data_IF_720922537121
#
_entry.id   IF_720922537121
#
_cell.length_a   1.000
_cell.length_b   1.000
_cell.length_c   1.000
_cell.angle_alpha   90.00
_cell.angle_beta   90.00
_cell.angle_gamma   90.00
#
_symmetry.space_group_name_H-M   'P 1'
#
loop_
_entity.id
_entity.type
_entity.pdbx_description
1 polymer ?
#
# COMPACT_ATOMS: atom_id res chain seq x y z
N UNK A 1 4.68 -15.59 29.06
CA UNK A 1 3.62 -15.63 27.89
C UNK A 1 2.25 -15.22 28.33
N UNK A 2 0.97 -14.62 27.39
CA UNK A 2 -0.35 -14.55 27.72
C UNK A 2 -0.91 -15.83 27.32
N UNK A 3 -1.09 -17.24 28.13
CA UNK A 3 -2.29 -17.39 27.57
C UNK A 3 -3.05 -17.18 26.56
N UNK A 4 -3.88 -16.25 26.50
CA UNK A 4 -5.26 -16.05 25.95
C UNK A 4 -5.23 -14.90 24.93
N UNK A 5 -3.85 -14.39 24.75
CA UNK A 5 -3.21 -13.45 23.44
C UNK A 5 -2.74 -14.78 22.44
N UNK A 6 -2.27 -15.94 23.23
CA UNK A 6 -2.01 -16.68 21.92
C UNK A 6 -2.94 -17.35 21.47
N UNK A 7 -3.92 -17.71 22.34
CA UNK A 7 -5.12 -18.14 21.50
C UNK A 7 -5.49 -17.83 20.73
N UNK A 8 -6.07 -16.45 20.61
CA UNK A 8 -6.74 -14.97 19.85
C UNK A 8 -6.03 -15.24 18.40
N UNK A 9 -4.75 -15.11 18.55
CA UNK A 9 -3.82 -14.74 17.30
C UNK A 9 -3.60 -15.97 16.66
N UNK A 10 -3.35 -17.37 17.18
CA UNK A 10 -3.13 -18.88 16.82
C UNK A 10 -4.95 -19.19 16.37
N UNK A 11 -6.07 -18.83 17.15
CA UNK A 11 -7.45 -18.91 16.21
C UNK A 11 -7.92 -18.14 15.04
N UNK A 12 -7.52 -16.93 15.22
CA UNK A 12 -7.51 -15.94 13.88
C UNK A 12 -6.21 -16.43 12.48
N UNK A 13 -5.27 -17.05 12.99
CA UNK A 13 -4.72 -17.58 11.84
C UNK A 13 -4.93 -19.00 11.03
N UNK A 14 -5.54 -19.88 12.09
CA UNK A 14 -5.78 -21.12 11.78
C UNK A 14 -7.17 -20.65 11.07
N UNK A 15 -8.41 -19.35 11.26
CA UNK A 15 -9.43 -19.20 10.74
C UNK A 15 -9.17 -18.50 9.18
N UNK A 16 -8.35 -17.93 9.35
CA UNK A 16 -7.80 -17.50 7.97
C UNK A 16 -7.03 -18.17 7.06
N UNK A 17 -6.38 -19.32 7.14
CA UNK A 17 -6.06 -20.43 6.61
C UNK A 17 -7.41 -21.56 6.07
N UNK A 18 -8.60 -21.42 7.10
CA UNK A 18 -9.32 -21.81 6.53
C UNK A 18 -10.11 -21.24 5.82
N UNK A 19 -10.54 -20.29 5.97
CA UNK A 19 -11.13 -18.95 5.00
C UNK A 19 -10.21 -19.21 3.73
N UNK A 20 -9.27 -18.71 3.74
CA UNK A 20 -8.38 -19.25 2.11
C UNK A 20 -8.70 -20.74 2.03
N UNK A 21 -8.06 -21.76 2.31
CA UNK A 21 -8.67 -22.93 1.83
C UNK A 21 -10.48 -22.78 1.08
N UNK A 22 -11.49 -22.22 1.68
CA UNK A 22 -12.74 -22.77 1.48
C UNK A 22 -12.95 -21.53 0.48
N UNK A 23 -12.75 -19.96 0.50
CA UNK A 23 -13.01 -18.97 -0.69
C UNK A 23 -11.87 -18.34 -1.69
N UNK A 24 -10.79 -19.20 -1.65
CA UNK A 24 -9.71 -18.48 -2.46
C UNK A 24 -9.32 -17.38 -1.67
N UNK A 25 -8.65 -16.02 -2.68
CA UNK A 25 -7.78 -15.45 -2.27
C UNK A 25 -9.56 -14.18 -2.14
N UNK A 26 -8.94 -13.14 -0.74
CA UNK A 26 -9.67 -11.76 -0.27
C UNK A 26 -10.46 -11.21 -1.42
N UNK A 27 -11.48 -11.09 -1.66
CA UNK A 27 -12.18 -10.13 -2.98
C UNK A 27 -12.31 -8.74 -2.33
N UNK A 28 -11.39 -8.21 -2.77
CA UNK A 28 -11.44 -7.27 -2.69
C UNK A 28 -12.41 -5.76 -3.79
N UNK A 29 -12.76 -6.79 -4.29
CA UNK A 29 -14.18 -5.75 -5.27
C UNK A 29 -15.72 -5.48 -4.51
N UNK A 30 -15.63 -6.10 -3.35
CA UNK A 30 -16.30 -5.75 -2.23
C UNK A 30 -16.15 -4.16 -0.89
N UNK A 31 -14.63 -3.91 -1.42
CA UNK A 31 -14.22 -2.79 -0.46
C UNK A 31 -14.11 -1.97 -1.46
N UNK A 32 -14.55 -1.96 -2.80
CA UNK A 32 -14.74 -0.38 -3.48
C UNK A 32 -15.83 0.51 -2.76
N UNK A 33 -15.21 2.13 -3.20
CA UNK A 33 -15.94 2.62 -2.93
C UNK A 33 -17.44 2.98 -3.20
N UNK A 34 -18.24 3.34 -2.21
CA UNK A 34 -18.11 3.96 -0.66
C UNK A 34 -17.46 3.07 0.48
N UNK A 35 -17.56 1.39 0.18
CA UNK A 35 -17.59 0.84 1.04
C UNK A 35 -16.53 0.61 1.91
N UNK A 36 -15.27 0.56 1.06
CA UNK A 36 -14.16 1.35 1.97
C UNK A 36 -13.77 2.37 2.74
N UNK A 37 -14.24 3.75 2.80
CA UNK A 37 -14.55 4.53 3.61
C UNK A 37 -15.32 4.44 4.97
N UNK A 38 -16.46 4.02 4.43
CA UNK A 38 -17.56 3.18 5.33
C UNK A 38 -16.96 2.66 6.70
N UNK A 39 -16.27 1.49 6.19
CA UNK A 39 -15.60 0.35 6.54
C UNK A 39 -14.12 0.62 7.55
N UNK A 40 -13.17 2.21 6.64
CA UNK A 40 -12.47 2.81 7.44
C UNK A 40 -13.15 3.27 8.48
N UNK A 41 -13.89 4.08 8.64
CA UNK A 41 -14.50 5.05 9.64
C UNK A 41 -15.20 4.12 10.75
N UNK A 42 -15.53 3.18 10.60
CA UNK A 42 -16.50 2.25 11.61
C UNK A 42 -15.02 1.47 12.21
N UNK A 43 -14.26 0.79 11.39
CA UNK A 43 -13.00 0.76 12.32
C UNK A 43 -12.03 1.29 13.33
N UNK A 44 -11.46 3.02 12.65
CA UNK A 44 -11.24 4.12 13.44
C UNK A 44 -11.87 4.90 14.32
N UNK A 45 -13.24 4.59 14.17
CA UNK A 45 -13.86 5.02 15.31
C UNK A 45 -14.52 4.27 16.30
N UNK A 46 -14.30 2.97 16.05
CA UNK A 46 -14.51 1.41 16.83
C UNK A 46 -13.07 1.81 18.14
N UNK A 47 -12.01 2.07 17.28
CA UNK A 47 -10.73 1.77 17.76
C UNK A 47 -10.90 2.79 18.50
N UNK A 48 -10.99 4.02 18.47
CA UNK A 48 -11.15 5.08 19.37
C UNK A 48 -12.00 4.76 20.89
N UNK A 49 -13.35 4.55 20.53
CA UNK A 49 -14.44 4.27 21.02
C UNK A 49 -13.86 2.91 22.14
N UNK A 50 -13.62 1.81 21.37
CA UNK A 50 -12.75 0.99 22.63
C UNK A 50 -11.55 1.33 23.69
N UNK A 51 -10.63 1.95 23.02
CA UNK A 51 -9.12 2.89 23.52
C UNK A 51 -10.29 3.95 25.03
N UNK A 52 -11.15 4.73 24.52
CA UNK A 52 -11.75 5.62 25.83
C UNK A 52 -12.52 4.72 26.66
N UNK A 53 -13.51 4.02 26.58
CA UNK A 53 -14.54 3.63 26.99
C UNK A 53 -14.22 2.48 27.18
N UNK A 54 -13.52 1.61 26.62
CA UNK A 54 -13.75 -0.27 27.06
C UNK A 54 -12.22 -0.42 27.40
N UNK A 55 -11.36 0.78 28.15
CA UNK A 55 -10.15 0.50 28.21
C UNK A 55 -9.87 -0.83 28.96
N UNK A 56 -10.64 -1.00 30.07
CA UNK A 56 -10.33 -2.44 31.18
C UNK A 56 -10.87 -3.22 30.38
N UNK A 57 -11.83 -3.65 29.16
CA UNK A 57 -11.95 -4.62 29.00
C UNK A 57 -10.62 -5.47 28.76
N UNK A 58 -11.10 -6.63 28.55
CA UNK A 58 -10.23 -8.11 27.84
C UNK A 58 -9.45 -7.89 26.53
N UNK A 59 -10.52 -7.64 25.70
CA UNK A 59 -9.85 -7.31 24.54
C UNK A 59 -9.21 -6.47 24.39
N UNK A 60 -9.51 -5.09 24.71
CA UNK A 60 -8.13 -4.09 24.43
C UNK A 60 -7.04 -4.16 25.15
N UNK A 61 -6.77 -5.13 26.55
CA UNK A 61 -5.71 -5.25 26.90
C UNK A 61 -5.53 -6.05 26.37
N UNK A 62 -5.37 -7.31 25.31
CA UNK A 62 -4.98 -7.77 24.64
C UNK A 62 -4.08 -7.56 23.61
N UNK A 63 -5.18 -6.59 22.38
CA UNK A 63 -4.42 -5.80 21.57
C UNK A 63 -3.52 -4.35 22.34
N UNK A 64 -3.34 -4.13 23.13
CA UNK A 64 -2.56 -3.16 23.84
C UNK A 64 -1.23 -3.92 24.24
N UNK A 65 -1.16 -5.10 24.61
CA UNK A 65 -0.75 -6.07 25.32
C UNK A 65 1.43 -6.12 24.11
N UNK A 66 2.54 -6.41 24.94
CA UNK A 66 3.53 -6.34 23.85
C UNK A 66 3.40 -7.54 23.71
N UNK A 67 2.92 -9.10 24.12
CA UNK A 67 2.65 -10.16 23.09
C UNK A 67 1.79 -9.66 21.42
N UNK A 68 1.04 -8.77 21.88
CA UNK A 68 0.47 -8.58 20.65
C UNK A 68 1.36 -8.24 19.26
N UNK A 69 2.52 -7.62 19.74
CA UNK A 69 3.49 -6.75 19.32
C UNK A 69 4.08 -7.71 18.47
N UNK A 70 4.89 -9.09 19.43
CA UNK A 70 5.47 -10.46 18.35
C UNK A 70 4.44 -10.81 17.77
N UNK A 71 3.28 -11.52 17.91
CA UNK A 71 2.26 -11.74 16.89
C UNK A 71 1.96 -10.90 15.78
N UNK A 72 1.62 -9.79 15.70
CA UNK A 72 1.45 -9.38 14.40
C UNK A 72 2.40 -8.89 13.45
N UNK A 73 3.51 -8.36 14.49
CA UNK A 73 5.20 -8.56 13.60
C UNK A 73 5.54 -9.56 13.13
N UNK A 74 5.61 -10.80 13.85
CA UNK A 74 6.04 -12.17 13.23
C UNK A 74 5.25 -12.31 11.87
N UNK A 75 3.57 -12.45 12.19
CA UNK A 75 3.40 -12.63 11.17
C UNK A 75 3.29 -12.05 9.92
N UNK A 76 3.40 -10.34 9.96
CA UNK A 76 3.30 -9.80 8.59
C UNK A 76 4.52 -10.09 8.41
N UNK A 77 5.88 -10.26 8.78
CA UNK A 77 7.62 -10.63 8.35
C UNK A 77 6.98 -11.84 7.91
N UNK A 78 6.40 -13.14 8.56
CA UNK A 78 6.18 -14.33 7.71
C UNK A 78 5.65 -13.96 6.46
N UNK A 79 4.38 -12.98 6.53
CA UNK A 79 4.06 -12.75 4.92
C UNK A 79 4.77 -12.33 3.98
N UNK A 80 5.69 -11.08 4.48
CA UNK A 80 6.89 -10.59 3.42
C UNK A 80 7.83 -11.90 3.11
N UNK A 81 7.82 -12.81 3.99
CA UNK A 81 8.97 -13.77 3.52
C UNK A 81 8.10 -14.29 2.27
N UNK A 82 7.19 -14.87 2.32
CA UNK A 82 6.28 -15.32 1.39
C UNK A 82 6.07 -14.70 0.27
N UNK A 83 6.10 -13.35 0.38
CA UNK A 83 5.78 -12.58 -1.13
C UNK A 83 7.50 -12.25 -1.55
N UNK A 84 8.72 -12.58 -0.97
CA UNK A 84 10.13 -12.55 -0.92
C UNK A 84 10.45 -13.84 -1.78
N UNK A 85 10.27 -14.86 -1.11
CA UNK A 85 10.43 -16.35 -1.53
C UNK A 85 9.56 -16.99 -2.31
N UNK A 86 8.26 -16.53 -3.24
CA UNK A 86 7.63 -17.16 -3.99
C UNK A 86 6.63 -16.16 -5.14
N UNK A 87 6.79 -16.61 -6.48
CA UNK A 87 6.83 -15.51 -7.23
C UNK A 87 5.01 -15.04 -7.49
N UNK A 88 5.29 -13.55 -7.02
CA UNK A 88 3.88 -12.87 -6.91
C UNK A 88 3.17 -13.01 -8.36
N UNK A 89 2.40 -13.76 -8.92
CA UNK A 89 1.92 -14.12 -10.33
C UNK A 89 0.56 -13.12 -10.55
N UNK A 90 0.29 -12.90 -11.93
CA UNK A 90 -1.36 -12.22 -12.51
C UNK A 90 -2.35 -13.59 -11.74
N UNK A 91 -3.49 -12.63 -11.70
CA UNK A 91 -4.52 -13.79 -11.02
C UNK A 91 -5.09 -14.85 -11.81
N UNK A 92 -4.78 -14.64 -13.51
CA UNK A 92 -4.82 -15.77 -14.46
C UNK A 92 -3.89 -16.91 -14.30
N UNK A 93 -2.26 -16.08 -13.97
CA UNK A 93 -1.50 -17.50 -14.08
C UNK A 93 -1.28 -17.90 -12.74
N UNK A 94 -1.69 -17.19 -11.48
CA UNK A 94 -2.51 -18.19 -9.99
C UNK A 94 -2.56 -18.85 -10.39
N UNK A 95 -3.97 -18.52 -10.68
CA UNK A 95 -5.33 -19.99 -11.12
C UNK A 95 -4.96 -20.99 -11.95
N UNK A 96 -3.79 -20.76 -12.63
CA UNK A 96 -3.38 -21.99 -13.41
C UNK A 96 -2.41 -22.48 -12.57
N UNK A 97 -1.92 -22.40 -11.73
CA UNK A 97 -1.05 -23.45 -10.73
C UNK A 97 -1.69 -24.05 -9.70
N UNK A 98 -1.64 -25.36 -9.60
CA UNK A 98 -1.79 -26.41 -8.97
C UNK A 98 -1.48 -26.47 -7.28
N UNK A 99 -2.21 -27.37 -6.50
CA UNK A 99 -1.72 -27.64 -5.26
C UNK A 99 -0.85 -26.95 -4.14
N UNK A 100 -0.80 -27.29 -3.01
CA UNK A 100 -1.28 -27.24 -1.37
C UNK A 100 -0.70 -25.69 -1.28
N UNK A 101 0.27 -25.37 -1.92
CA UNK A 101 0.71 -23.71 -2.05
C UNK A 101 0.18 -23.01 -2.62
N UNK A 102 -0.62 -23.12 -4.44
CA UNK A 102 -1.78 -22.69 -4.63
C UNK A 102 -2.84 -22.25 -3.91
N UNK A 103 -3.16 -23.31 -3.13
CA UNK A 103 -4.34 -23.27 -2.20
C UNK A 103 -4.17 -22.46 -1.02
N UNK A 104 -3.13 -22.11 -0.26
CA UNK A 104 -3.00 -21.37 0.48
C UNK A 104 -2.60 -19.84 0.10
N UNK A 105 -2.45 -20.24 -1.37
CA UNK A 105 -2.50 -18.49 -2.36
C UNK A 105 -1.08 -17.91 -1.67
N UNK A 106 -0.24 -18.42 -1.81
CA UNK A 106 1.34 -18.18 -2.13
C UNK A 106 1.59 -17.73 -3.14
N UNK A 107 0.92 -17.85 -4.22
CA UNK A 107 1.42 -17.41 -5.54
C UNK A 107 0.41 -15.85 -5.79
N UNK A 108 -0.22 -15.15 -5.08
CA UNK A 108 -1.12 -14.52 -4.70
C UNK A 108 -1.15 -13.58 -3.50
N UNK A 109 -0.39 -13.52 -2.97
CA UNK A 109 -0.33 -14.00 -1.51
C UNK A 109 -0.68 -12.15 -0.81
N UNK A 110 -0.74 -11.33 -1.60
CA UNK A 110 -1.40 -9.76 -0.64
C UNK A 110 -2.54 -9.85 -0.83
N UNK A 111 -3.57 -10.87 -1.80
CA UNK A 111 -4.59 -10.51 -1.48
C UNK A 111 -5.29 -12.21 -0.46
N UNK A 112 -4.22 -13.10 0.20
CA UNK A 112 -4.58 -13.99 0.80
C UNK A 112 -5.22 -13.49 2.22
N UNK A 113 -6.16 -14.20 2.58
CA UNK A 113 -7.19 -14.55 4.01
C UNK A 113 -6.10 -14.08 4.88
N UNK A 114 -4.95 -14.79 4.66
CA UNK A 114 -3.84 -15.38 5.54
C UNK A 114 -3.56 -13.50 5.95
N UNK A 115 -2.98 -13.45 4.62
CA UNK A 115 -2.14 -11.78 4.93
C UNK A 115 -2.74 -10.82 5.07
N UNK A 116 -4.06 -10.42 4.67
CA UNK A 116 -5.22 -9.74 4.84
C UNK A 116 -5.39 -9.46 6.74
N UNK A 117 -5.59 -10.78 6.60
CA UNK A 117 -5.88 -10.64 8.31
C UNK A 117 -4.89 -10.36 9.49
N UNK A 118 -3.65 -11.05 8.91
CA UNK A 118 -2.59 -10.56 9.69
C UNK A 118 -1.77 -8.95 9.89
N UNK A 119 -2.34 -8.02 8.59
CA UNK A 119 -2.16 -7.02 8.05
C UNK A 119 -3.67 -6.21 9.00
N UNK A 120 -4.40 -6.81 8.98
CA UNK A 120 -5.99 -5.94 9.64
C UNK A 120 -5.44 -6.57 10.97
N UNK A 121 -4.50 -7.09 11.73
CA UNK A 121 -4.29 -7.15 12.92
C UNK A 121 -3.19 -6.33 13.87
N UNK A 122 -2.47 -6.10 12.38
CA UNK A 122 -0.85 -5.55 12.67
C UNK A 122 -1.32 -3.76 12.86
N UNK A 123 -2.09 -3.36 12.01
CA UNK A 123 -3.00 -1.68 11.72
C UNK A 123 -3.47 -1.64 12.83
N UNK A 124 -4.62 -2.93 13.34
CA UNK A 124 -4.71 -2.47 14.79
C UNK A 124 -4.56 -2.56 16.03
N UNK A 125 -3.37 -3.18 16.39
CA UNK A 125 -2.67 -3.01 16.86
C UNK A 125 -1.57 -1.92 16.98
N UNK A 126 -0.97 -1.45 16.37
CA UNK A 126 -0.73 -0.02 15.76
C UNK A 126 -1.55 0.58 16.05
N UNK A 127 -2.72 0.73 15.44
CA UNK A 127 -3.07 2.09 15.95
C UNK A 127 -3.70 2.31 17.13
N UNK A 128 -4.23 1.16 17.93
CA UNK A 128 -4.06 1.26 19.13
C UNK A 128 -3.00 1.88 20.16
N UNK A 129 -2.27 1.13 20.01
CA UNK A 129 -0.55 1.77 20.54
C UNK A 129 -0.15 3.43 20.16
N UNK A 130 -0.40 3.52 19.11
CA UNK A 130 -0.42 5.11 18.53
C UNK A 130 -1.23 6.04 19.68
N UNK A 131 -3.12 5.06 19.62
CA UNK A 131 -3.79 6.06 20.55
C UNK A 131 -3.51 5.95 21.84
N UNK A 132 -2.76 4.80 22.54
CA UNK A 132 -2.29 5.05 23.79
C UNK A 132 -1.64 6.08 24.26
N UNK A 133 -0.48 6.37 23.02
CA UNK A 133 0.54 7.55 23.66
C UNK A 133 -0.14 8.71 23.32
N UNK A 134 -1.01 9.27 22.15
CA UNK A 134 -1.65 10.19 22.14
C UNK A 134 -2.02 11.22 22.95
N UNK A 135 -2.80 10.17 24.10
CA UNK A 135 -3.17 10.78 24.97
C UNK A 135 -2.57 10.99 26.05
N UNK A 136 -1.29 10.56 25.97
CA UNK A 136 -0.22 10.72 27.39
C UNK A 136 0.05 12.40 26.94
N UNK A 137 0.27 13.43 27.87
CA UNK A 137 0.96 14.40 27.63
C UNK A 137 2.47 14.28 27.67
N UNK A 138 3.27 14.98 27.12
CA UNK A 138 5.00 14.91 26.79
C UNK A 138 5.49 15.14 25.57
N UNK A 139 7.12 16.16 25.40
CA UNK A 139 6.89 16.37 23.82
C UNK A 139 7.92 15.13 23.36
N UNK A 140 8.10 14.05 24.35
CA UNK A 140 8.90 12.84 23.70
C UNK A 140 7.57 11.65 23.29
N UNK A 141 6.25 11.98 23.59
CA UNK A 141 5.13 11.20 22.91
C UNK A 141 5.08 11.63 21.45
N UNK A 142 5.34 13.25 21.28
CA UNK A 142 4.69 13.26 19.85
C UNK A 142 5.44 13.02 18.82
N UNK A 143 6.99 12.69 19.60
CA UNK A 143 8.23 11.83 18.29
C UNK A 143 7.82 10.43 18.33
N UNK A 144 7.22 10.03 19.06
CA UNK A 144 6.65 8.35 19.35
C UNK A 144 5.46 8.06 18.32
N UNK A 145 4.48 9.02 18.83
CA UNK A 145 3.22 8.83 18.02
C UNK A 145 3.51 9.66 16.54
N UNK A 146 4.50 10.24 16.23
CA UNK A 146 4.34 10.87 14.81
C UNK A 146 4.90 9.54 13.97
N UNK A 147 5.97 9.06 14.48
CA UNK A 147 6.39 8.04 14.02
C UNK A 147 5.28 6.43 13.46
N UNK A 148 5.04 6.65 14.63
CA UNK A 148 3.75 4.94 14.91
C UNK A 148 2.27 5.60 13.82
N UNK A 149 2.25 6.83 14.10
CA UNK A 149 1.01 7.06 13.10
C UNK A 149 1.73 7.60 11.96
N UNK A 150 2.33 8.32 11.54
CA UNK A 150 2.99 7.81 10.01
C UNK A 150 3.20 6.49 9.49
N UNK A 151 4.00 5.36 10.11
CA UNK A 151 3.75 4.16 9.86
C UNK A 151 2.03 3.48 9.85
N UNK A 152 1.62 3.96 10.36
CA UNK A 152 -0.18 3.23 10.43
C UNK A 152 -0.81 3.94 9.44
N UNK A 153 -0.83 5.26 9.23
CA UNK A 153 -1.15 6.08 7.77
C UNK A 153 -0.79 5.09 6.38
N UNK A 154 0.48 5.21 6.12
CA UNK A 154 1.20 4.59 5.11
C UNK A 154 0.68 3.03 4.82
N UNK A 155 0.61 2.62 5.37
CA UNK A 155 -0.09 0.93 5.73
C UNK A 155 -1.42 0.96 5.04
N UNK A 156 -1.87 1.55 6.26
CA UNK A 156 -3.49 2.10 6.21
C UNK A 156 -4.11 2.57 4.76
N UNK A 157 -3.78 3.50 4.16
CA UNK A 157 -3.51 3.89 2.90
C UNK A 157 -3.19 2.89 1.99
N UNK A 158 -1.93 1.71 2.08
CA UNK A 158 -2.04 1.35 0.70
C UNK A 158 -2.91 -0.32 1.01
N UNK A 159 -3.76 -0.34 2.50
CA UNK A 159 -4.56 -1.49 2.47
C UNK A 159 -5.92 -0.98 1.81
N UNK A 160 -6.25 -0.09 2.41
CA UNK A 160 -7.90 0.62 1.80
C UNK A 160 -7.08 1.04 0.84
N UNK A 161 -6.72 1.55 0.14
CA UNK A 161 -6.46 2.31 -1.18
C UNK A 161 -6.12 1.20 -2.48
N UNK A 162 -5.87 -0.24 -2.08
CA UNK A 162 -6.11 -0.87 -2.92
C UNK A 162 -6.75 -1.68 -3.59
N UNK A 163 -8.12 -1.87 -3.19
CA UNK A 163 -9.68 -1.80 -3.50
C UNK A 163 -9.61 -1.23 -5.34
N UNK A 164 -9.23 -0.18 -5.05
CA UNK A 164 -9.40 1.24 -5.89
C UNK A 164 -8.40 1.47 -6.89
N UNK A 165 -6.83 0.74 -6.37
CA UNK A 165 -6.11 0.80 -7.56
C UNK A 165 -5.93 0.24 -8.69
N UNK A 166 -5.50 1.09 -9.92
CA UNK A 166 -5.61 0.25 -10.99
C UNK A 166 -4.74 0.27 -12.19
N UNK A 167 -4.30 -0.27 -12.59
CA UNK A 167 -3.09 -0.26 -14.11
C UNK A 167 -4.24 -0.12 -15.05
N UNK A 168 -3.76 1.01 -15.87
CA UNK A 168 -4.65 0.71 -17.51
C UNK A 168 -3.19 0.82 -18.99
N UNK A 169 -3.22 0.28 -19.28
CA UNK A 169 -2.82 0.56 -20.62
C UNK A 169 -3.43 0.31 -22.04
N UNK A 170 -2.54 2.40 -22.72
CA UNK A 170 -3.39 2.37 -24.05
C UNK A 170 -2.20 2.54 -24.84
N UNK A 171 -2.77 1.81 -26.27
CA UNK A 171 -1.82 2.36 -27.47
C UNK A 171 -2.51 3.77 -27.41
N UNK A 172 -1.04 4.72 -28.32
CA UNK A 172 -1.72 5.99 -28.51
C UNK A 172 -0.63 6.43 -29.86
N UNK A 173 -1.73 6.40 -31.34
CA UNK A 173 -1.39 6.30 -32.31
C UNK A 173 -1.30 7.50 -32.66
N UNK A 174 -0.09 7.50 -33.89
CA UNK A 174 -0.22 9.00 -34.51
C UNK A 174 -1.19 9.23 -35.79
N UNK A 175 -1.84 8.15 -36.11
CA UNK A 175 -2.76 8.57 -37.15
C UNK A 175 -4.17 8.74 -36.35
N UNK A 176 -4.58 8.43 -35.78
CA UNK A 176 -6.23 8.17 -34.71
C UNK A 176 -5.95 8.33 -33.40
N UNK A 177 -7.12 9.24 -32.98
CA UNK A 177 -7.22 9.73 -31.20
C UNK A 177 -7.74 8.17 -30.65
N UNK A 178 -7.70 7.54 -29.86
CA UNK A 178 -7.89 6.47 -28.84
C UNK A 178 -7.96 7.22 -27.78
N UNK A 179 -8.94 6.21 -27.12
CA UNK A 179 -9.33 6.45 -25.46
C UNK A 179 -9.65 5.05 -25.02
N UNK A 180 -9.43 4.32 -25.98
CA UNK A 180 -9.85 2.69 -25.58
C UNK A 180 -8.48 1.88 -24.51
N UNK A 181 -8.30 1.67 -23.63
CA UNK A 181 -7.45 1.22 -22.60
C UNK A 181 -7.63 -0.16 -22.43
N UNK A 182 -6.70 -0.94 -21.45
CA UNK A 182 -6.71 -2.23 -21.24
C UNK A 182 -6.22 -2.89 -19.99
N UNK A 183 -7.03 -3.28 -18.82
CA UNK A 183 -6.79 -3.55 -17.63
C UNK A 183 -5.03 -4.61 -17.49
N UNK A 184 -4.92 -5.27 -16.72
CA UNK A 184 -3.93 -6.20 -16.77
C UNK A 184 -4.62 -7.42 -17.30
N UNK A 185 -5.64 -7.82 -16.90
CA UNK A 185 -6.61 -8.76 -17.64
C UNK A 185 -6.65 -8.98 -19.07
N UNK A 186 -6.31 -7.96 -19.49
CA UNK A 186 -6.77 -7.47 -20.98
C UNK A 186 -8.24 -7.17 -21.35
N UNK A 187 -8.66 -6.31 -20.32
CA UNK A 187 -10.51 -5.99 -20.25
C UNK A 187 -10.60 -4.10 -20.73
N UNK A 188 -11.33 -4.18 -21.53
CA UNK A 188 -11.36 -3.25 -22.63
C UNK A 188 -12.08 -1.97 -21.03
N UNK A 189 -11.60 -0.75 -21.55
CA UNK A 189 -11.88 0.38 -20.45
C UNK A 189 -11.98 1.60 -21.36
N UNK A 190 -12.89 2.37 -21.55
CA UNK A 190 -12.89 3.43 -22.38
C UNK A 190 -12.96 4.72 -21.02
N UNK A 191 -11.74 5.28 -21.73
CA UNK A 191 -11.45 6.81 -21.20
C UNK A 191 -12.56 7.74 -21.41
N UNK A 192 -12.48 9.01 -20.27
CA UNK A 192 -13.47 9.96 -20.75
C UNK A 192 -12.71 10.48 -21.38
N UNK A 193 -11.24 10.90 -21.91
CA UNK A 193 -9.91 11.43 -22.72
C UNK A 193 -10.01 10.69 -23.63
N UNK A 194 -9.78 11.08 -24.71
CA UNK A 194 -8.47 10.60 -25.70
C UNK A 194 -7.48 10.96 -26.00
N UNK A 195 -6.54 9.89 -26.17
CA UNK A 195 -5.10 10.51 -26.48
C UNK A 195 -4.60 10.01 -27.95
N UNK A 196 -3.60 11.19 -28.30
CA UNK A 196 -3.07 10.74 -29.93
C UNK A 196 -1.64 11.26 -29.67
N UNK A 197 -1.12 10.43 -30.54
CA UNK A 197 0.69 10.61 -30.37
C UNK A 197 0.50 11.98 -31.46
N UNK A 198 1.18 13.01 -31.20
CA UNK A 198 1.81 13.88 -31.94
C UNK A 198 3.30 13.99 -31.91
N UNK A 199 4.28 13.81 -31.39
CA UNK A 199 5.21 13.16 -32.11
C UNK A 199 6.37 12.45 -30.90
N UNK A 200 7.70 11.58 -30.92
CA UNK A 200 8.08 10.73 -30.95
C UNK A 200 9.81 10.90 -30.87
N UNK A 201 10.55 10.94 -30.06
CA UNK A 201 12.32 11.15 -29.80
C UNK A 201 12.77 10.09 -29.10
N UNK A 202 13.55 9.36 -29.79
CA UNK A 202 14.42 8.55 -29.48
C UNK A 202 15.73 8.38 -29.54
N UNK A 203 16.76 8.92 -28.29
CA UNK A 203 18.00 8.82 -28.13
C UNK A 203 18.38 7.27 -28.17
N UNK A 204 19.44 6.98 -29.33
CA UNK A 204 20.54 5.87 -29.23
C UNK A 204 21.20 6.09 -28.26
N UNK A 205 22.17 4.77 -28.12
CA UNK A 205 23.34 4.73 -27.77
C UNK A 205 24.03 4.58 -28.85
N UNK A 206 25.48 4.10 -29.36
CA UNK A 206 26.72 3.92 -30.24
C UNK A 206 26.24 2.32 -30.82
N UNK A 207 25.33 1.56 -29.53
CA UNK A 207 25.71 0.46 -30.05
C UNK A 207 24.13 -0.02 -30.42
N UNK A 208 23.47 1.01 -30.58
CA UNK A 208 22.13 1.08 -31.25
C UNK A 208 20.88 0.98 -30.60
N UNK A 209 21.04 0.54 -28.85
CA UNK A 209 20.27 0.46 -27.74
C UNK A 209 19.52 2.06 -27.51
N UNK A 210 18.05 1.57 -27.36
CA UNK A 210 17.09 2.97 -26.74
C UNK A 210 18.07 3.46 -25.24
N UNK A 211 18.86 4.44 -25.92
CA UNK A 211 18.82 5.39 -24.09
C UNK A 211 17.99 6.26 -23.22
N UNK A 212 17.08 6.97 -24.52
CA UNK A 212 16.08 7.97 -23.68
C UNK A 212 15.04 8.16 -24.64
N UNK A 213 13.72 7.92 -24.25
CA UNK A 213 13.15 8.45 -25.10
C UNK A 213 11.88 9.35 -24.41
N UNK A 214 11.34 10.32 -25.26
CA UNK A 214 10.27 10.76 -25.12
C UNK A 214 8.60 11.12 -26.01
N UNK A 215 7.86 11.39 -25.57
CA UNK A 215 6.51 11.48 -26.87
C UNK A 215 5.80 12.51 -26.64
N UNK A 216 5.32 13.32 -27.04
CA UNK A 216 4.35 14.42 -27.25
C UNK A 216 2.67 13.96 -27.60
N UNK A 217 2.06 14.25 -26.91
CA UNK A 217 0.99 13.14 -26.49
C UNK A 217 0.01 14.41 -26.39
N UNK A 218 -1.68 14.52 -27.05
CA UNK A 218 -2.59 15.17 -27.31
C UNK A 218 -3.13 14.56 -26.43
N UNK A 219 -3.70 15.01 -24.62
CA UNK A 219 -4.72 14.38 -24.24
C UNK A 219 -5.98 15.35 -24.29
N UNK A 220 -7.01 14.93 -24.73
CA UNK A 220 -8.28 15.82 -24.95
C UNK A 220 -7.98 17.38 -25.56
N UNK A 221 -6.95 16.96 -26.13
CA UNK A 221 -6.54 18.71 -27.10
C UNK A 221 -5.63 19.56 -26.61
N UNK A 222 -4.80 18.49 -25.64
CA UNK A 222 -3.99 19.49 -24.67
C UNK A 222 -2.63 18.61 -24.72
N UNK A 223 -1.60 19.68 -25.02
CA UNK A 223 -0.18 18.81 -25.26
C UNK A 223 -0.04 18.17 -23.92
N UNK A 224 0.71 17.03 -23.73
CA UNK A 224 1.64 16.44 -23.15
C UNK A 224 2.98 16.25 -22.99
N UNK A 225 3.79 16.43 -22.64
CA UNK A 225 5.38 16.00 -22.47
C UNK A 225 5.25 14.33 -21.83
N UNK A 226 5.58 13.82 -22.33
CA UNK A 226 5.44 11.83 -21.25
C UNK A 226 7.20 11.92 -21.99
N UNK A 227 7.67 11.34 -20.83
CA UNK A 227 9.27 11.29 -20.73
C UNK A 227 9.38 9.50 -20.12
N UNK A 228 10.45 8.78 -20.32
CA UNK A 228 11.16 7.56 -19.89
C UNK A 228 11.16 7.84 -18.54
N UNK A 229 10.32 6.81 -17.32
CA UNK A 229 10.54 7.06 -15.97
C UNK A 229 10.24 8.63 -15.28
N UNK A 230 9.97 9.49 -15.93
CA UNK A 230 9.34 10.70 -15.88
C UNK A 230 7.91 10.89 -16.01
N UNK A 231 6.92 10.34 -14.62
CA UNK A 231 5.46 10.04 -15.23
C UNK A 231 4.70 11.38 -15.04
N UNK A 232 3.99 11.93 -15.31
CA UNK A 232 3.09 13.03 -15.84
C UNK A 232 1.56 12.68 -14.98
N UNK A 233 1.50 13.48 -13.96
CA UNK A 233 0.60 13.90 -13.08
C UNK A 233 -0.77 14.45 -13.58
N UNK A 234 -1.71 13.53 -14.06
CA UNK A 234 -2.78 14.26 -14.98
C UNK A 234 -3.93 14.24 -13.41
N UNK A 235 -3.95 14.01 -12.46
CA UNK A 235 -4.98 14.79 -11.39
C UNK A 235 -4.46 14.03 -10.38
N UNK A 236 -5.03 14.52 -9.16
CA UNK A 236 -4.46 13.67 -7.79
C UNK A 236 -4.29 12.50 -7.41
N UNK A 237 -4.98 11.72 -8.51
CA UNK A 237 -5.04 10.13 -8.48
C UNK A 237 -4.56 8.95 -9.43
N UNK A 238 -4.37 9.80 -10.68
CA UNK A 238 -3.80 9.61 -11.87
C UNK A 238 -2.23 10.09 -12.85
N UNK A 239 -1.86 9.35 -12.62
CA UNK A 239 -0.08 9.59 -13.21
C UNK A 239 -0.45 8.74 -14.70
N UNK A 240 0.21 9.34 -15.65
CA UNK A 240 0.45 8.80 -17.01
C UNK A 240 1.94 8.10 -16.94
N UNK A 241 2.42 7.46 -17.53
CA UNK A 241 3.54 7.00 -17.73
C UNK A 241 3.93 6.64 -19.35
N UNK A 242 5.00 6.62 -19.88
CA UNK A 242 5.63 6.09 -21.04
C UNK A 242 6.16 4.90 -20.89
N UNK A 243 5.60 3.91 -21.31
CA UNK A 243 6.29 2.37 -21.06
C UNK A 243 6.67 1.59 -22.03
N UNK A 244 6.23 1.50 -23.51
CA UNK A 244 6.81 1.54 -24.81
C UNK A 244 6.39 2.00 -25.75
N UNK A 245 7.20 1.80 -27.04
CA UNK A 245 6.98 2.35 -28.56
C UNK A 245 6.82 1.25 -29.44
N UNK A 246 6.86 2.02 -30.47
CA UNK A 246 6.96 1.22 -31.85
C UNK A 246 8.49 1.33 -32.21
N UNK A 247 9.45 0.26 -31.80
CA UNK A 247 10.52 -0.06 -32.04
C UNK A 247 10.78 -0.56 -33.40
N UNK A 248 9.95 -0.84 -34.23
CA UNK A 248 10.13 -1.69 -35.54
C UNK A 248 9.69 -0.43 -36.78
N UNK A 249 9.84 0.86 -35.72
CA UNK A 249 9.76 1.80 -37.24
C UNK A 249 10.66 2.86 -37.00
N UNK A 250 11.27 3.39 -38.47
CA UNK A 250 12.18 4.84 -37.75
C UNK A 250 11.90 5.47 -37.14
N UNK A 251 10.54 6.10 -37.15
CA UNK A 251 9.54 6.88 -36.21
C UNK A 251 8.47 6.47 -36.12
N UNK A 252 8.26 6.64 -34.76
CA UNK A 252 7.53 5.08 -34.13
C UNK A 252 5.87 5.48 -34.46
N UNK A 253 4.89 5.01 -34.77
CA UNK A 253 3.45 5.21 -35.13
C UNK A 253 2.58 5.19 -34.19
N UNK A 254 2.93 4.60 -33.18
CA UNK A 254 2.55 4.52 -31.72
C UNK A 254 3.25 4.87 -30.62
N UNK A 255 2.53 4.81 -29.43
CA UNK A 255 3.31 4.87 -27.95
C UNK A 255 2.63 3.85 -27.08
N UNK A 256 3.08 3.31 -25.86
CA UNK A 256 1.74 2.56 -24.83
C UNK A 256 2.38 3.98 -23.72
N UNK A 257 1.08 4.07 -23.45
CA UNK A 257 1.09 4.40 -21.93
C UNK A 257 0.62 4.21 -20.93
N UNK A 258 0.90 3.85 -19.74
CA UNK A 258 0.63 3.22 -18.50
C UNK A 258 -0.31 4.37 -17.78
N UNK A 259 -1.74 3.84 -17.45
CA UNK A 259 -2.33 5.31 -16.42
C UNK A 259 -2.20 4.30 -15.63
N UNK A 260 -1.83 4.96 -14.11
CA UNK A 260 -1.81 4.54 -12.80
C UNK A 260 -3.02 4.97 -11.96
N UNK A 261 -3.81 4.32 -11.14
CA UNK A 261 -4.99 5.28 -10.47
C UNK A 261 -4.57 4.24 -9.09
N UNK A 262 -4.06 5.73 -8.41
CA UNK A 262 -3.71 5.33 -6.59
C UNK A 262 -4.43 6.33 -6.05
N UNK A 263 -5.71 6.45 -5.75
CA UNK A 263 -6.30 7.27 -4.87
C UNK A 263 -6.03 8.00 -3.84
N UNK A 264 -5.07 7.15 -2.49
CA UNK A 264 -5.12 7.40 -1.45
C UNK A 264 -3.41 7.57 -1.16
N UNK A 265 -2.57 7.71 -2.59
CA UNK A 265 -1.07 7.71 -3.04
C UNK A 265 -0.31 8.51 -1.76
N UNK A 266 -1.38 10.20 -1.93
CA UNK A 266 -0.96 10.98 -0.91
C UNK A 266 -0.96 10.80 0.13
N UNK A 267 -2.10 10.01 0.97
CA UNK A 267 -2.06 9.41 2.02
C UNK A 267 -1.19 8.98 2.89
N UNK A 268 -0.61 7.91 1.34
CA UNK A 268 0.53 7.00 2.11
C UNK A 268 2.05 8.00 2.11
N UNK A 269 2.07 8.49 1.18
CA UNK A 269 3.30 9.77 1.36
C UNK A 269 3.30 10.55 2.53
N UNK A 270 2.24 10.76 2.88
CA UNK A 270 1.89 11.73 4.35
C UNK A 270 2.47 10.60 5.33
N UNK A 271 2.01 9.10 5.38
CA UNK A 271 2.55 8.87 6.26
C UNK A 271 3.55 8.57 6.18
N UNK A 272 4.22 8.26 5.36
CA UNK A 272 6.47 7.75 4.67
C UNK A 272 6.75 9.14 5.74
N UNK A 273 6.33 10.52 5.16
CA UNK A 273 6.50 11.64 5.42
C UNK A 273 7.02 11.72 7.06
N UNK A 274 5.47 11.65 7.85
CA UNK A 274 5.42 11.64 9.60
C UNK A 274 6.18 10.24 9.75
N UNK A 275 6.57 9.30 9.27
CA UNK A 275 7.08 8.28 9.98
C UNK A 275 8.80 9.06 9.76
N UNK A 276 9.64 9.51 8.65
CA UNK A 276 10.66 9.54 8.41
C UNK A 276 10.66 10.62 9.27
N UNK A 277 10.14 11.81 9.86
CA UNK A 277 10.24 12.99 10.35
C UNK A 277 10.17 12.41 12.08
N UNK A 278 9.32 11.56 12.29
CA UNK A 278 9.34 10.90 13.54
C UNK A 278 10.61 10.28 14.06
N UNK A 279 11.19 9.24 12.97
CA UNK A 279 12.29 8.40 13.01
C UNK A 279 13.61 9.51 13.47
N UNK A 280 13.76 10.37 12.63
CA UNK A 280 14.80 11.58 12.87
C UNK A 280 14.52 12.45 14.10
N UNK A 281 13.34 12.72 14.60
CA UNK A 281 13.13 13.72 15.69
C UNK A 281 13.69 12.60 17.48
N UNK A 282 13.09 11.02 17.37
CA UNK A 282 13.69 10.08 17.94
C UNK A 282 15.61 9.90 17.87
N UNK A 283 15.95 9.66 16.68
CA UNK A 283 17.34 9.56 16.64
C UNK A 283 18.05 10.64 17.14
N UNK A 284 17.87 12.30 16.89
CA UNK A 284 18.44 13.21 17.52
C UNK A 284 18.87 13.50 19.29
N UNK A 285 17.12 13.79 19.32
CA UNK A 285 17.24 13.79 20.87
C UNK A 285 17.95 12.97 21.50
N UNK A 286 17.57 11.51 21.47
CA UNK A 286 18.25 10.46 22.39
C UNK A 286 16.78 10.66 23.78
N UNK A 287 17.65 9.27 24.22
CA UNK A 287 16.13 9.04 25.80
C UNK A 287 16.58 10.06 26.60
N UNK A 288 15.50 11.01 27.01
CA UNK A 288 15.19 11.76 28.20
C UNK A 288 15.41 11.17 29.29
N UNK A 289 17.00 11.33 29.14
CA UNK A 289 17.53 10.71 31.13
C UNK A 289 16.62 11.55 32.33
N UNK A 290 16.01 10.68 32.91
CA UNK A 290 15.27 11.06 33.94
C UNK A 290 16.56 12.15 34.91
N UNK A 291 16.52 13.35 35.23
CA UNK A 291 17.61 13.04 36.19
C UNK A 291 16.88 12.62 37.69
N UNK A 292 17.22 11.48 38.01
CA UNK A 292 17.23 11.10 39.33
C UNK A 292 18.19 11.79 39.95
N UNK A 293 17.27 12.99 40.51
CA UNK A 293 18.45 14.14 41.34
C UNK A 293 18.11 13.34 42.99
N UNK A 294 19.24 12.93 43.84
CA UNK A 294 19.34 11.75 44.61
C UNK A 294 19.36 14.02 45.57
N UNK A 295 18.71 13.81 46.45
CA UNK A 295 19.04 14.51 47.59
C UNK A 295 20.64 14.66 48.38
N UNK A 296 21.44 15.05 48.28
CA UNK A 296 22.60 15.33 48.67
C UNK A 296 22.05 15.51 50.35
N UNK A 297 22.44 14.30 51.19
CA UNK A 297 22.46 14.86 52.84
C UNK A 297 23.24 15.29 52.92
N UNK A 298 23.36 16.77 53.67
CA UNK A 298 24.58 17.23 54.45
C UNK A 298 24.88 17.12 55.76
N UNK A 299 25.33 16.65 55.80
CA UNK A 299 26.21 15.89 57.16
C UNK A 299 26.44 17.29 57.85
#
# INVERSE_FOLDING_TARGET
>A
MNLKTNLLFISLLLLSVVAQCAFGNFPFAFFAFPLDLLLALIWIGGMGYAYKEKRSSVAVRIWLSPQCTYWTLGWFLGGCLVIGLFPQLSVQDAVRKSGVLSTLGCYHFTSSWIFVTGLFGLLTHLGMITLRRFFLPGRSQWRFVLNHAGLWLALFAGFIGSAEEQTLRIPVFRTSSNNEAFTEEGNKVYLEKSLQLTDFVVEHYPNGSPRHFFAEISVDGKPVHLEVNHPYATSWSEDYYLTSYDVKSPEPQYCVVQIVREPLKYLMWLGIVMMLCGGCLLFLAGPDREKTSFPEKSC
#
